data_IF_911161303854
#
_entry.id   IF_911161303854
#
_cell.length_a   1.000
_cell.length_b   1.000
_cell.length_c   1.000
_cell.angle_alpha   90.00
_cell.angle_beta   90.00
_cell.angle_gamma   90.00
#
_symmetry.space_group_name_H-M   'P 1'
#
loop_
_entity.id
_entity.type
_entity.pdbx_description
1 polymer ?
#
# COMPACT_ATOMS: atom_id res chain seq x y z
N UNK A 1 -5.05 -7.11 -25.88
CA UNK A 1 -5.42 -6.16 -24.84
C UNK A 1 -3.83 -6.08 -24.05
N UNK A 2 -2.58 -4.85 -24.26
CA UNK A 2 -1.69 -5.12 -24.08
C UNK A 2 -1.92 -4.99 -22.28
N UNK A 3 -1.95 -5.75 -21.32
CA UNK A 3 -1.82 -5.72 -20.16
C UNK A 3 -0.81 -4.71 -19.93
N UNK A 4 -0.95 -3.56 -19.18
CA UNK A 4 0.07 -2.36 -18.25
C UNK A 4 0.12 -2.79 -17.09
N UNK A 5 1.56 -4.03 -17.44
CA UNK A 5 1.55 -4.33 -15.62
C UNK A 5 2.77 -3.06 -15.35
N UNK A 6 2.37 -2.58 -14.39
CA UNK A 6 2.65 -2.27 -13.06
C UNK A 6 4.02 -2.74 -13.01
N UNK A 7 5.11 -1.98 -13.25
CA UNK A 7 6.42 -2.62 -12.80
C UNK A 7 7.29 -2.46 -12.18
N UNK A 8 6.91 -0.98 -11.15
CA UNK A 8 7.33 -0.13 -10.28
C UNK A 8 6.10 1.06 -9.57
N UNK A 9 7.17 1.39 -8.69
CA UNK A 9 5.85 2.67 -8.00
C UNK A 9 5.93 3.73 -9.01
N UNK A 10 6.91 4.10 -9.79
CA UNK A 10 7.17 5.37 -10.12
C UNK A 10 6.02 6.27 -11.05
N UNK A 11 5.17 5.04 -11.69
CA UNK A 11 3.55 5.86 -12.48
C UNK A 11 2.58 5.88 -11.64
N UNK A 12 2.73 5.75 -10.13
CA UNK A 12 1.77 5.83 -8.89
C UNK A 12 1.77 6.29 -7.71
N UNK A 13 1.86 7.51 -7.54
CA UNK A 13 2.27 8.02 -6.06
C UNK A 13 1.54 7.73 -5.31
N UNK A 14 0.66 7.38 -5.58
CA UNK A 14 -0.51 7.83 -4.52
C UNK A 14 -1.15 5.88 -3.94
N UNK A 15 -0.52 5.18 -5.10
CA UNK A 15 -0.57 3.87 -4.21
C UNK A 15 0.63 3.60 -3.77
N UNK A 16 1.47 4.29 -3.87
CA UNK A 16 2.88 4.09 -2.90
C UNK A 16 2.35 4.86 -1.33
N UNK A 17 2.07 5.76 -1.34
CA UNK A 17 0.99 6.54 0.05
C UNK A 17 0.16 5.58 0.83
N UNK A 18 -0.90 4.76 -0.30
CA UNK A 18 -1.46 3.70 0.22
C UNK A 18 -0.77 2.41 0.80
N UNK A 19 -0.01 2.09 0.05
CA UNK A 19 0.60 1.16 0.76
C UNK A 19 1.83 1.54 2.16
N UNK A 20 2.47 2.13 2.33
CA UNK A 20 3.00 3.10 3.45
C UNK A 20 2.27 2.94 4.68
N UNK A 21 0.93 4.01 3.97
CA UNK A 21 -0.26 3.88 5.52
C UNK A 21 -0.33 2.66 6.01
N UNK A 22 -0.60 1.66 5.02
CA UNK A 22 -0.73 0.43 5.29
C UNK A 22 0.25 -0.18 6.13
N UNK A 23 1.47 -0.57 5.49
CA UNK A 23 2.45 -1.23 6.00
C UNK A 23 2.95 -0.30 7.97
N UNK A 24 2.69 0.93 7.86
CA UNK A 24 2.79 2.12 8.78
C UNK A 24 1.53 1.06 9.83
N UNK A 25 0.70 0.99 9.72
CA UNK A 25 -0.56 0.53 10.68
C UNK A 25 -0.84 -0.99 10.68
N UNK A 26 -0.41 -1.61 9.95
CA UNK A 26 0.10 -3.28 10.09
C UNK A 26 1.69 -3.82 11.05
N UNK A 27 2.45 -3.06 10.96
CA UNK A 27 3.96 -3.37 11.42
C UNK A 27 4.39 -2.69 11.99
N UNK A 28 3.46 -1.07 12.37
CA UNK A 28 4.12 -0.39 13.37
C UNK A 28 5.52 0.66 13.31
N UNK A 29 6.17 0.07 14.74
CA UNK A 29 7.79 0.11 14.71
C UNK A 29 8.48 -0.46 13.49
N UNK A 30 8.14 -1.41 13.48
CA UNK A 30 9.42 -2.49 12.45
C UNK A 30 8.16 -2.02 11.01
N UNK A 31 7.54 -1.10 10.42
CA UNK A 31 7.29 -1.26 9.18
C UNK A 31 8.42 -0.39 8.30
N UNK A 32 8.62 -1.39 7.57
CA UNK A 32 9.73 -1.23 6.04
C UNK A 32 8.86 -0.42 5.05
N UNK A 33 9.47 0.49 5.00
CA UNK A 33 8.31 1.50 3.70
C UNK A 33 9.65 2.47 2.68
N UNK A 34 11.00 1.14 2.43
CA UNK A 34 11.50 1.34 1.24
C UNK A 34 10.35 1.04 -0.21
N UNK A 35 10.50 1.35 -1.29
CA UNK A 35 10.38 1.33 -2.47
C UNK A 35 10.45 -0.53 -3.01
N UNK A 36 11.57 -0.93 -2.61
CA UNK A 36 11.71 -2.44 -2.59
C UNK A 36 10.39 -3.13 -1.58
N UNK A 37 10.46 -2.86 -0.37
CA UNK A 37 9.21 -3.69 0.36
C UNK A 37 8.03 -3.40 0.12
N UNK A 38 7.84 -2.45 -0.36
CA UNK A 38 6.14 -1.67 -0.58
C UNK A 38 6.20 -2.58 -1.43
N UNK A 39 7.32 -2.85 -2.64
CA UNK A 39 6.47 -3.80 -3.92
C UNK A 39 6.51 -5.22 -3.77
N UNK A 40 7.19 -5.61 -2.91
CA UNK A 40 6.68 -6.98 -1.89
C UNK A 40 5.68 -7.13 -0.98
N UNK A 41 5.10 -6.17 -0.58
CA UNK A 41 4.29 -5.88 0.34
C UNK A 41 2.97 -5.99 -0.86
N UNK A 42 3.03 -5.20 -1.60
CA UNK A 42 1.75 -5.13 -3.00
C UNK A 42 2.09 -6.33 -3.99
N UNK A 43 2.55 -6.93 -4.38
CA UNK A 43 2.55 -8.36 -4.96
C UNK A 43 1.75 -9.32 -4.33
N UNK A 44 2.43 -9.37 -2.40
CA UNK A 44 2.05 -10.05 -1.77
C UNK A 44 0.25 -9.93 -1.86
N UNK A 45 -0.21 -8.49 -1.72
CA UNK A 45 -1.36 -8.11 -1.12
C UNK A 45 -2.44 -8.51 -2.97
N UNK A 46 -1.84 -8.60 -3.92
CA UNK A 46 -2.67 -8.72 -5.07
C UNK A 46 -2.76 -10.06 -5.09
N UNK A 47 -1.54 -10.96 -5.15
CA UNK A 47 -1.66 -12.25 -4.64
C UNK A 47 -2.72 -13.09 -4.06
N UNK A 48 -2.95 -12.94 -3.11
CA UNK A 48 -3.71 -12.89 -1.65
C UNK A 48 -5.39 -12.13 -2.33
N UNK A 49 -5.15 -11.43 -3.05
CA UNK A 49 -6.34 -10.90 -3.45
C UNK A 49 -7.05 -9.91 -2.07
N UNK A 50 -6.35 -9.11 -1.98
CA UNK A 50 -5.92 -8.06 -0.44
C UNK A 50 -6.13 -7.01 -0.76
N UNK A 51 -5.72 -6.19 -1.49
CA UNK A 51 -5.74 -4.66 -2.17
C UNK A 51 -6.86 -4.22 -1.63
N UNK A 52 -7.78 -4.51 -1.35
CA UNK A 52 -8.88 -3.47 -0.45
C UNK A 52 -8.48 -3.34 1.04
N UNK A 53 -7.11 -3.67 1.49
CA UNK A 53 -6.58 -3.38 2.88
C UNK A 53 -6.44 -2.07 2.79
N UNK A 54 -5.44 -2.00 1.78
CA UNK A 54 -5.14 -0.49 1.36
C UNK A 54 -6.14 0.81 1.43
N UNK A 55 -7.37 0.08 1.16
CA UNK A 55 -8.75 1.38 1.19
C UNK A 55 -9.17 1.57 2.99
N UNK A 56 -8.93 0.33 3.36
CA UNK A 56 -9.40 -0.39 4.69
C UNK A 56 -8.72 1.26 5.98
N UNK A 57 -7.30 0.99 5.39
CA UNK A 57 -6.22 1.73 5.89
C UNK A 57 -6.14 3.18 5.79
N UNK A 58 -6.54 3.80 4.59
CA UNK A 58 -6.58 5.02 4.16
C UNK A 58 -7.67 5.30 5.46
N UNK A 59 -9.03 5.32 5.24
CA UNK A 59 -9.98 4.96 5.58
C UNK A 59 -10.13 5.70 6.90
N UNK A 60 -9.23 4.46 8.17
CA UNK A 60 -8.98 3.82 9.11
C UNK A 60 -8.33 5.58 9.45
N UNK A 61 -7.01 5.86 8.61
CA UNK A 61 -5.91 7.30 9.47
C UNK A 61 -7.10 8.04 9.15
N UNK A 62 -8.27 8.62 8.02
CA UNK A 62 -8.93 9.37 7.90
C UNK A 62 -9.78 10.01 9.21
N UNK A 63 -9.92 9.22 9.69
CA UNK A 63 -11.12 8.84 10.46
C UNK A 63 -10.03 9.31 12.07
N UNK A 64 -9.27 8.90 11.96
CA UNK A 64 -8.16 9.54 12.87
C UNK A 64 -7.60 11.16 13.15
N UNK A 65 -7.41 11.93 12.18
CA UNK A 65 -7.13 12.63 11.41
C UNK A 65 -8.62 14.17 11.75
N UNK A 66 -9.58 13.89 11.58
CA UNK A 66 -11.22 14.16 11.76
C UNK A 66 -11.68 14.24 13.23
N UNK A 67 -10.48 13.55 13.97
CA UNK A 67 -11.00 13.76 15.60
C UNK A 67 -9.57 15.02 16.59
#
# INVERSE_FOLDING_TARGET
MKEYEITNFNFSPHLRELLKNYCELQYEENSITDDWHLWQEYQLLLKDNKLNLLFEAECFLNKLKDE
#
